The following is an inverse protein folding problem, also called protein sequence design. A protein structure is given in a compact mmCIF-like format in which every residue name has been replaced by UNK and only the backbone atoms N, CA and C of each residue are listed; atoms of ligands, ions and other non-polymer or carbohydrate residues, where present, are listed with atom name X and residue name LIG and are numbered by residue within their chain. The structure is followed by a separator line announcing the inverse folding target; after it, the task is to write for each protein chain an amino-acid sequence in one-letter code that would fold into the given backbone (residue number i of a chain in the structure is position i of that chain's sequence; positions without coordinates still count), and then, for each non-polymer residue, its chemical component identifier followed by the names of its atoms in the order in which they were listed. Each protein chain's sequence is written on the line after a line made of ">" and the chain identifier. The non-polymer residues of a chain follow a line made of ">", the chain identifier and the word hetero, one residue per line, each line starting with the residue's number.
data_IF_618538735575
#
_entry.id   IF_618538735575
#
_cell.length_a   1.000
_cell.length_b   1.000
_cell.length_c   1.000
_cell.angle_alpha   90.00
_cell.angle_beta   90.00
_cell.angle_gamma   90.00
#
_symmetry.space_group_name_H-M   'P 1'
#
loop_
_entity.id
_entity.type
_entity.pdbx_description
1 polymer ?
#
# COMPACT_ATOMS: atom_id res chain seq x y z
N UNK A 1 21.14 -6.45 10.80
CA UNK A 1 20.35 -5.43 10.38
C UNK A 1 19.02 -5.77 11.20
N UNK A 2 19.04 -4.36 11.77
CA UNK A 2 17.68 -4.57 12.60
C UNK A 2 16.06 -4.79 11.89
N UNK A 3 15.50 -5.20 12.21
CA UNK A 3 13.95 -4.85 10.99
C UNK A 3 13.91 -3.43 11.56
N UNK A 4 13.43 -3.03 10.67
CA UNK A 4 12.79 -1.77 10.54
C UNK A 4 11.18 -1.99 11.47
N UNK A 5 11.35 -1.00 13.03
CA UNK A 5 10.50 -1.49 13.37
C UNK A 5 9.21 -0.21 12.70
N UNK A 6 8.67 -0.96 12.15
CA UNK A 6 7.57 -0.59 11.07
C UNK A 6 6.47 0.24 12.55
N UNK A 7 6.37 1.88 11.48
CA UNK A 7 5.54 2.36 12.35
C UNK A 7 4.80 2.07 12.82
N UNK A 8 4.18 1.98 14.16
CA UNK A 8 3.02 1.25 14.59
C UNK A 8 1.86 2.68 14.32
N UNK A 9 0.76 2.76 14.09
CA UNK A 9 0.33 3.61 13.55
C UNK A 9 -1.48 2.64 14.38
N UNK A 10 -2.06 3.54 15.27
CA UNK A 10 -3.66 3.18 15.82
C UNK A 10 -4.21 4.06 15.53
N UNK A 11 -5.19 3.92 14.57
CA UNK A 11 -6.52 4.65 14.06
C UNK A 11 -8.20 3.85 14.41
N UNK A 12 -8.48 4.66 14.66
CA UNK A 12 -10.15 4.86 15.48
C UNK A 12 -10.79 3.92 13.68
N UNK A 13 -12.01 2.89 14.16
CA UNK A 13 -12.96 2.61 13.52
C UNK A 13 -13.49 4.03 12.49
N UNK A 14 -13.63 3.43 10.92
CA UNK A 14 -13.87 4.90 10.24
C UNK A 14 -12.88 6.04 10.17
N UNK A 15 -11.88 6.06 10.33
CA UNK A 15 -10.67 6.96 10.19
C UNK A 15 -10.23 6.57 8.75
N UNK A 16 -9.79 7.59 8.14
CA UNK A 16 -8.37 7.32 6.71
C UNK A 16 -7.37 7.34 7.21
N UNK A 17 -6.37 6.53 6.78
CA UNK A 17 -4.84 5.75 7.23
C UNK A 17 -4.69 6.09 5.59
N UNK A 18 -3.43 6.35 5.94
CA UNK A 18 -1.87 6.92 5.02
C UNK A 18 -1.00 5.81 5.58
N UNK A 19 -0.49 5.46 4.53
CA UNK A 19 1.07 4.87 4.46
C UNK A 19 1.60 4.96 3.34
N UNK A 20 2.49 5.68 3.08
CA UNK A 20 3.42 6.06 2.31
C UNK A 20 5.34 5.01 2.62
N UNK A 21 5.60 4.43 1.34
CA UNK A 21 6.58 4.37 0.93
C UNK A 21 7.65 5.28 -0.27
N UNK A 22 8.44 5.04 0.23
CA UNK A 22 9.47 5.59 -1.21
C UNK A 22 10.22 4.61 -1.33
N UNK A 23 10.65 4.41 -3.04
CA UNK A 23 10.99 2.99 -3.45
C UNK A 23 12.13 3.97 -4.50
N UNK A 24 13.48 3.24 -5.17
CA UNK A 24 13.95 3.49 -6.52
C UNK A 24 13.97 2.17 -7.52
N UNK A 25 14.17 2.51 -8.39
CA UNK A 25 14.38 1.36 -9.53
C UNK A 25 14.60 2.19 -10.47
N UNK A 26 15.29 1.09 -11.47
CA UNK A 26 15.84 1.55 -13.12
C UNK A 26 15.01 1.42 -14.37
N UNK A 27 13.86 0.90 -13.76
CA UNK A 27 12.87 0.31 -14.91
C UNK A 27 11.55 1.89 -14.54
N UNK A 28 10.93 1.89 -15.75
CA UNK A 28 10.19 2.86 -16.24
C UNK A 28 8.73 2.24 -16.06
N UNK A 29 8.55 0.39 -16.25
CA UNK A 29 7.61 -0.11 -16.40
C UNK A 29 7.37 -0.62 -14.59
N UNK A 30 6.43 -0.27 -13.81
CA UNK A 30 6.49 -0.38 -12.12
C UNK A 30 5.17 -1.00 -11.98
N UNK A 31 4.79 -1.92 -11.44
CA UNK A 31 3.51 -2.86 -10.87
C UNK A 31 3.89 -2.74 -9.14
N UNK A 32 3.22 -1.64 -8.27
CA UNK A 32 3.38 -1.89 -7.11
C UNK A 32 2.46 -2.62 -6.37
N UNK A 33 2.21 -3.60 -5.34
CA UNK A 33 1.69 -4.16 -4.52
C UNK A 33 1.36 -3.72 -3.30
N UNK A 34 0.28 -3.54 -2.63
CA UNK A 34 -0.08 -3.55 -1.19
C UNK A 34 -0.79 -4.75 -0.93
N UNK A 35 -0.57 -5.10 0.19
CA UNK A 35 -0.77 -6.60 0.87
C UNK A 35 -0.82 -6.49 2.58
N UNK A 36 -2.04 -7.06 2.96
CA UNK A 36 -1.84 -6.94 4.78
C UNK A 36 -1.41 -8.63 4.99
N UNK A 37 -0.89 -8.24 6.29
CA UNK A 37 -1.09 -9.45 6.87
C UNK A 37 -0.92 -9.62 8.33
N UNK A 38 -1.83 -10.50 9.01
CA UNK A 38 -2.19 -10.34 10.33
C UNK A 38 -1.22 -11.62 11.00
N UNK A 39 -0.58 -11.43 12.33
CA UNK A 39 0.27 -12.38 13.05
C UNK A 39 -0.03 -14.34 12.55
N UNK A 40 1.24 -14.49 12.44
CA UNK A 40 0.98 -16.10 12.20
C UNK A 40 -0.07 -16.51 10.55
N UNK A 41 -0.75 -15.48 9.74
CA UNK A 41 -1.10 -15.40 8.40
C UNK A 41 -0.30 -15.49 7.34
N UNK A 42 -0.69 -15.92 6.04
CA UNK A 42 -0.74 -15.79 5.17
C UNK A 42 -0.79 -14.16 4.48
N UNK A 43 0.00 -13.50 3.81
CA UNK A 43 0.06 -12.32 3.09
C UNK A 43 -1.13 -12.29 2.28
N UNK A 44 -2.64 -11.42 1.80
CA UNK A 44 -3.68 -10.94 2.08
C UNK A 44 -3.34 -9.97 0.70
N UNK A 45 -3.72 -10.11 -0.45
CA UNK A 45 -3.84 -9.01 -1.40
C UNK A 45 -4.76 -7.65 -0.98
N UNK A 46 -4.11 -6.59 -0.97
CA UNK A 46 -5.08 -5.62 -1.07
C UNK A 46 -5.16 -4.86 -2.51
N UNK A 47 -3.88 -4.31 -3.37
CA UNK A 47 -4.52 -3.75 -4.49
C UNK A 47 -3.51 -3.39 -5.46
N UNK A 48 -3.36 -3.42 -6.71
CA UNK A 48 -2.13 -2.85 -7.19
C UNK A 48 -2.16 -1.85 -7.72
N UNK A 49 -1.07 -1.04 -8.40
CA UNK A 49 -0.81 0.22 -9.00
C UNK A 49 0.36 0.51 -10.06
N UNK A 50 0.23 0.32 -10.98
CA UNK A 50 1.17 0.71 -11.98
C UNK A 50 1.79 2.23 -12.01
N UNK A 51 3.39 2.34 -11.87
CA UNK A 51 3.77 3.58 -11.71
C UNK A 51 4.61 3.66 -12.68
N UNK A 52 5.07 5.06 -12.73
CA UNK A 52 5.68 5.98 -13.86
C UNK A 52 5.11 5.92 -15.47
N UNK A 53 5.61 4.98 -16.51
CA UNK A 53 4.62 4.65 -17.35
C UNK A 53 3.45 4.03 -17.52
N UNK A 54 3.42 3.07 -16.05
CA UNK A 54 1.83 2.40 -16.07
C UNK A 54 1.06 3.07 -15.51
N UNK A 55 -0.15 2.94 -15.55
CA UNK A 55 -1.47 3.67 -15.06
C UNK A 55 -2.70 2.62 -14.67
N UNK A 56 -2.32 1.34 -15.51
CA UNK A 56 -3.45 0.48 -14.61
C UNK A 56 -3.62 -0.31 -13.34
N UNK A 57 -4.72 -0.63 -12.79
CA UNK A 57 -5.18 -0.78 -11.41
C UNK A 57 -5.95 -1.83 -10.99
N UNK A 58 -5.98 -2.53 -9.97
CA UNK A 58 -6.71 -3.64 -9.32
C UNK A 58 -6.99 -3.19 -7.99
N UNK A 59 -8.16 -3.60 -7.65
CA UNK A 59 -7.96 -3.29 -6.28
C UNK A 59 -9.38 -4.41 -5.52
N UNK A 60 -9.17 -5.10 -4.74
CA UNK A 60 -9.85 -6.00 -3.87
C UNK A 60 -11.11 -5.45 -3.01
N UNK A 61 -11.00 -4.28 -2.78
CA UNK A 61 -12.43 -3.66 -2.41
C UNK A 61 -12.10 -2.02 -2.10
N UNK A 62 -13.28 -1.22 -2.48
CA UNK A 62 -13.40 -0.22 -3.20
C UNK A 62 -12.89 0.83 -1.68
N UNK A 63 -12.56 0.41 -0.57
CA UNK A 63 -11.91 1.54 0.72
C UNK A 63 -10.33 1.04 0.40
N UNK A 64 -9.95 0.20 -0.55
CA UNK A 64 -8.25 0.47 -0.59
C UNK A 64 -7.97 1.15 -1.78
N UNK A 65 -7.04 2.44 -2.13
CA UNK A 65 -6.22 3.27 -2.88
C UNK A 65 -5.10 3.63 -3.03
N UNK A 66 -4.65 3.78 -4.01
CA UNK A 66 -3.41 3.93 -4.27
C UNK A 66 -2.78 5.02 -4.91
N UNK A 67 -2.20 5.81 -4.74
CA UNK A 67 -1.34 7.29 -5.03
C UNK A 67 0.39 6.39 -6.20
N UNK A 68 0.34 6.63 -6.89
CA UNK A 68 1.92 6.42 -7.45
C UNK A 68 2.64 7.85 -7.73
N UNK A 69 3.60 7.82 -7.89
CA UNK A 69 4.57 8.57 -8.21
C UNK A 69 5.85 8.28 -8.65
N UNK A 70 6.77 8.68 -9.03
CA UNK A 70 8.12 8.57 -9.81
C UNK A 70 8.74 7.43 -8.95
N UNK A 71 8.95 8.24 -7.54
CA UNK A 71 9.68 7.41 -6.35
C UNK A 71 8.78 6.94 -5.02
N UNK A 72 7.30 7.00 -5.27
CA UNK A 72 7.20 6.70 -4.21
C UNK A 72 5.18 5.86 -4.34
N UNK A 73 4.83 5.32 -3.52
CA UNK A 73 3.61 4.68 -3.23
C UNK A 73 2.81 5.42 -1.99
N UNK A 74 1.50 5.59 -2.06
CA UNK A 74 0.71 5.96 -1.11
C UNK A 74 -0.43 4.87 -1.26
N UNK A 75 -0.51 4.01 0.11
CA UNK A 75 -1.49 3.74 0.05
C UNK A 75 -2.76 4.16 0.80
N UNK A 76 -3.85 4.54 0.81
CA UNK A 76 -4.86 5.05 1.26
C UNK A 76 -6.32 4.41 1.66
N UNK A 77 -6.15 3.85 3.18
CA UNK A 77 -7.42 2.90 3.30
C UNK A 77 -8.90 3.70 4.26
N UNK A 78 -9.66 4.02 3.74
CA UNK A 78 -10.75 4.66 4.08
C UNK A 78 -11.93 3.11 4.83
N UNK A 79 -12.56 4.29 5.72
CA UNK A 79 -13.39 3.21 6.57
C UNK A 79 -12.39 2.31 7.27
N UNK A 80 -11.89 2.42 8.44
CA UNK A 80 -10.99 1.30 8.90
C UNK A 80 -12.02 0.63 9.43
N UNK A 81 -11.97 -0.76 9.58
CA UNK A 81 -12.70 -1.85 10.43
C UNK A 81 -11.70 -2.93 11.30
N UNK A 82 -11.95 -3.45 11.71
CA UNK A 82 -11.69 -4.74 12.94
C UNK A 82 -11.71 -5.67 12.20
#
# INVERSE_FOLDING_TARGET
>A
IEPDKGTEKNSKETETVKLSCSYSADSDYIWLYWYRQYPNREPQYLLYKGARSYSYEDTSDDRFHSATSHTSTELTITDVRL
#
